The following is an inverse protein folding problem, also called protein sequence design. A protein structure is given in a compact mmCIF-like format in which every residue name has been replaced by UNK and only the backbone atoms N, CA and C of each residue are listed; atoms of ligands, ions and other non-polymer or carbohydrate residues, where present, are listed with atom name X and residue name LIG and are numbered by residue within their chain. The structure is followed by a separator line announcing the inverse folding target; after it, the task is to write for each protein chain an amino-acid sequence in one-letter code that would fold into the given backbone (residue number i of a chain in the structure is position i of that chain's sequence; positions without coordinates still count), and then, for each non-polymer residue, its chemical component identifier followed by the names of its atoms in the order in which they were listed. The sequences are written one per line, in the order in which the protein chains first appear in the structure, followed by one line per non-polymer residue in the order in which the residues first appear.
data_IF_648832187454
#
_entry.id   IF_648832187454
#
_cell.length_a   1.000
_cell.length_b   1.000
_cell.length_c   1.000
_cell.angle_alpha   90.00
_cell.angle_beta   90.00
_cell.angle_gamma   90.00
#
_symmetry.space_group_name_H-M   'P 1'
#
loop_
_entity.id
_entity.type
_entity.pdbx_description
1 polymer ?
#
# COMPACT_ATOMS: atom_id res chain seq x y z
N UNK A 1 39.14 64.31 -30.19
CA UNK A 1 40.38 63.65 -30.16
C UNK A 1 40.28 62.18 -30.89
N UNK A 2 40.80 61.65 -31.85
CA UNK A 2 41.88 60.91 -31.72
C UNK A 2 41.77 59.70 -31.08
N UNK A 3 41.26 58.57 -31.85
CA UNK A 3 42.53 57.56 -32.67
C UNK A 3 42.21 56.31 -31.81
N UNK A 4 42.37 55.22 -32.40
CA UNK A 4 42.42 54.40 -34.01
C UNK A 4 41.52 53.64 -34.41
N UNK A 5 40.50 53.97 -35.51
CA UNK A 5 39.61 52.86 -35.84
C UNK A 5 40.50 52.46 -37.34
N UNK A 6 41.78 52.12 -37.16
CA UNK A 6 42.60 52.09 -38.28
C UNK A 6 43.73 50.85 -38.00
N UNK A 7 42.74 49.29 -37.90
CA UNK A 7 43.26 48.15 -38.52
C UNK A 7 42.49 47.24 -38.87
N UNK A 8 41.69 47.67 -40.22
CA UNK A 8 40.75 47.42 -40.68
C UNK A 8 41.07 47.82 -42.35
N UNK A 9 42.54 47.58 -43.24
CA UNK A 9 42.92 47.26 -44.31
C UNK A 9 43.97 47.55 -44.50
N UNK A 10 44.97 46.38 -43.86
CA UNK A 10 46.17 46.35 -44.33
C UNK A 10 46.73 44.61 -44.49
N UNK A 11 47.08 43.94 -45.80
CA UNK A 11 47.60 43.13 -45.68
C UNK A 11 46.35 41.68 -46.63
N UNK A 12 45.65 42.31 -47.73
CA UNK A 12 45.32 41.44 -48.69
C UNK A 12 47.02 40.78 -49.39
N UNK A 13 47.07 39.45 -48.95
CA UNK A 13 48.00 38.39 -49.72
C UNK A 13 47.50 36.95 -48.81
N UNK A 14 46.45 36.56 -48.86
CA UNK A 14 46.44 35.08 -48.70
C UNK A 14 47.61 34.59 -49.63
N UNK A 15 48.42 34.41 -49.43
CA UNK A 15 49.44 33.36 -49.88
C UNK A 15 48.79 32.11 -49.73
N UNK A 16 48.38 31.87 -50.91
CA UNK A 16 48.48 29.89 -51.04
C UNK A 16 49.56 29.46 -50.42
N UNK A 17 48.91 28.93 -48.97
CA UNK A 17 50.46 28.35 -48.74
C UNK A 17 49.62 26.74 -48.84
N UNK A 18 50.00 26.21 -50.06
CA UNK A 18 49.85 24.79 -50.61
C UNK A 18 49.66 24.07 -49.32
N UNK A 19 48.52 23.33 -49.03
CA UNK A 19 48.00 22.10 -48.23
C UNK A 19 49.28 21.19 -48.43
N UNK A 20 50.86 21.01 -47.93
CA UNK A 20 51.64 20.11 -47.74
C UNK A 20 51.01 19.16 -46.91
N UNK A 21 50.06 18.31 -47.02
CA UNK A 21 49.36 17.20 -46.38
C UNK A 21 50.99 17.02 -45.86
N UNK A 22 51.78 17.08 -44.59
CA UNK A 22 52.90 15.83 -44.34
C UNK A 22 51.98 14.62 -44.34
N UNK A 23 52.40 14.23 -44.86
CA UNK A 23 52.54 12.46 -44.85
C UNK A 23 52.42 11.95 -43.50
N UNK A 24 51.26 11.42 -43.23
CA UNK A 24 51.44 10.83 -41.65
C UNK A 24 52.22 9.86 -41.41
N UNK A 25 53.43 10.28 -41.15
CA UNK A 25 54.35 8.73 -40.54
C UNK A 25 53.54 7.90 -40.12
N UNK A 26 53.72 6.77 -40.56
CA UNK A 26 53.05 5.58 -40.43
C UNK A 26 53.31 5.35 -38.69
N UNK A 27 52.48 4.71 -37.78
CA UNK A 27 53.17 4.37 -36.58
C UNK A 27 53.81 3.58 -36.34
N UNK A 28 54.29 3.77 -34.79
CA UNK A 28 55.81 2.72 -34.81
C UNK A 28 54.80 1.92 -34.08
N UNK A 29 55.33 0.93 -34.17
CA UNK A 29 55.26 -0.78 -33.62
C UNK A 29 54.70 -0.04 -32.17
N UNK A 30 55.85 0.33 -31.73
CA UNK A 30 55.38 0.86 -30.14
C UNK A 30 54.23 1.40 -29.61
N UNK A 31 53.78 2.69 -30.78
CA UNK A 31 52.55 3.14 -30.32
C UNK A 31 51.00 1.89 -30.57
N UNK A 32 51.25 1.27 -31.62
CA UNK A 32 50.55 0.45 -31.97
C UNK A 32 50.10 -0.60 -30.88
N UNK A 33 50.94 -0.99 -30.27
CA UNK A 33 50.83 -1.89 -29.02
C UNK A 33 50.52 -1.28 -27.76
N UNK A 34 51.05 -0.07 -27.31
CA UNK A 34 50.45 0.58 -26.06
C UNK A 34 49.09 1.31 -26.83
N UNK A 35 48.38 1.67 -27.86
CA UNK A 35 47.33 2.12 -28.09
C UNK A 35 46.35 0.72 -27.75
N UNK A 36 47.03 -0.76 -28.26
CA UNK A 36 46.51 -1.54 -28.15
C UNK A 36 45.94 -2.49 -26.77
N UNK A 37 47.13 -2.31 -25.59
CA UNK A 37 47.00 -2.73 -24.67
C UNK A 37 46.11 -1.46 -23.53
N UNK A 38 45.91 -0.18 -23.74
CA UNK A 38 45.34 0.59 -23.33
C UNK A 38 43.85 0.21 -24.05
N UNK A 39 43.80 -0.07 -25.17
CA UNK A 39 41.98 -0.39 -25.48
C UNK A 39 41.47 -1.97 -25.19
N UNK A 40 42.73 -3.06 -24.84
CA UNK A 40 41.94 -4.42 -24.09
C UNK A 40 42.02 -3.80 -22.65
N UNK A 41 42.95 -3.09 -21.74
CA UNK A 41 42.81 -2.82 -20.64
C UNK A 41 40.86 -2.28 -20.80
N UNK A 42 40.59 -0.95 -21.50
CA UNK A 42 39.47 0.01 -21.58
C UNK A 42 38.13 -1.36 -21.59
N UNK A 43 38.49 -1.95 -22.32
CA UNK A 43 37.54 -2.76 -22.85
C UNK A 43 37.14 -3.71 -21.51
N UNK A 44 37.97 -4.31 -21.45
CA UNK A 44 37.91 -5.18 -19.54
C UNK A 44 37.46 -4.60 -18.58
N UNK A 45 37.83 -3.12 -18.55
CA UNK A 45 36.93 -2.54 -17.35
C UNK A 45 35.79 -1.77 -17.74
N UNK A 46 35.42 -2.13 -19.06
CA UNK A 46 34.07 -1.68 -19.05
C UNK A 46 32.69 -2.77 -19.60
N UNK A 47 33.50 -3.92 -19.87
CA UNK A 47 32.89 -5.40 -19.63
C UNK A 47 32.72 -5.35 -17.92
N UNK A 48 33.23 -5.31 -17.04
CA UNK A 48 33.00 -5.93 -15.93
C UNK A 48 32.08 -5.07 -15.42
N UNK A 49 31.83 -3.46 -15.66
CA UNK A 49 30.79 -2.56 -15.41
C UNK A 49 29.14 -2.91 -15.99
N UNK A 50 29.42 -3.23 -17.15
CA UNK A 50 28.39 -3.46 -17.74
C UNK A 50 27.77 -5.23 -17.51
N UNK A 51 28.37 -6.33 -16.83
CA UNK A 51 27.85 -7.28 -16.02
C UNK A 51 27.60 -6.61 -14.97
N UNK A 52 27.85 -5.93 -14.08
CA UNK A 52 27.84 -5.82 -12.52
C UNK A 52 26.16 -4.76 -12.73
N UNK A 53 25.97 -4.16 -13.92
CA UNK A 53 24.83 -3.50 -13.86
C UNK A 53 23.69 -4.13 -14.45
N UNK A 54 23.81 -5.21 -15.58
CA UNK A 54 22.83 -6.22 -15.45
C UNK A 54 22.92 -6.90 -14.30
N UNK A 55 23.21 -6.96 -13.48
CA UNK A 55 23.65 -8.17 -12.38
C UNK A 55 22.63 -7.23 -11.39
N UNK A 56 22.83 -5.90 -11.35
CA UNK A 56 22.03 -4.76 -10.53
C UNK A 56 21.12 -4.97 -11.00
N UNK A 57 20.63 -5.01 -12.40
CA UNK A 57 19.23 -4.60 -12.94
C UNK A 57 18.56 -5.85 -12.90
N UNK A 58 18.59 -7.10 -13.23
CA UNK A 58 18.09 -7.98 -13.01
C UNK A 58 17.84 -8.72 -11.70
N UNK A 59 18.61 -8.17 -10.56
CA UNK A 59 18.28 -8.01 -9.20
C UNK A 59 17.09 -7.49 -8.65
N UNK A 60 17.10 -5.94 -9.08
CA UNK A 60 16.02 -5.16 -8.71
C UNK A 60 14.79 -5.37 -9.50
N UNK A 61 14.87 -6.09 -10.70
CA UNK A 61 13.42 -6.51 -11.40
C UNK A 61 12.95 -7.89 -10.63
N UNK A 62 14.18 -8.62 -10.15
CA UNK A 62 13.31 -10.03 -9.28
C UNK A 62 12.77 -9.67 -7.73
N UNK A 63 13.11 -8.48 -7.49
CA UNK A 63 12.87 -8.28 -6.28
C UNK A 63 11.57 -7.21 -6.51
N UNK A 64 11.45 -6.20 -7.37
CA UNK A 64 10.11 -5.20 -7.86
C UNK A 64 9.00 -6.66 -7.68
N UNK A 65 9.11 -7.77 -8.71
CA UNK A 65 8.06 -8.71 -9.43
C UNK A 65 7.61 -9.62 -7.87
N UNK A 66 8.84 -9.75 -6.88
CA UNK A 66 8.31 -10.74 -5.76
C UNK A 66 7.04 -10.18 -5.33
N UNK A 67 8.03 -8.91 -4.48
CA UNK A 67 6.90 -7.80 -4.10
C UNK A 67 5.94 -7.51 -4.31
N UNK A 68 5.63 -7.06 -5.89
CA UNK A 68 4.38 -6.85 -6.11
C UNK A 68 3.48 -8.02 -5.93
N UNK A 69 3.96 -9.60 -6.54
CA UNK A 69 3.42 -10.82 -6.45
C UNK A 69 2.35 -11.35 -5.48
N UNK A 70 3.79 -11.09 -4.22
CA UNK A 70 3.65 -11.85 -2.91
C UNK A 70 2.23 -10.16 -1.95
N UNK A 71 2.58 -9.36 -2.66
CA UNK A 71 1.71 -7.83 -1.72
C UNK A 71 0.04 -8.67 -2.22
N UNK A 72 -0.23 -9.00 -3.30
CA UNK A 72 -0.89 -8.87 -4.55
C UNK A 72 -1.78 -10.15 -3.88
N UNK A 73 -1.15 -11.47 -3.59
CA UNK A 73 -1.34 -12.57 -3.13
C UNK A 73 -2.04 -12.26 -1.72
N UNK A 74 -1.40 -11.65 -0.76
CA UNK A 74 -1.78 -11.16 0.57
C UNK A 74 -3.18 -10.65 0.68
N UNK A 75 -3.13 -9.87 -0.67
CA UNK A 75 -4.33 -8.81 -0.65
C UNK A 75 -5.82 -9.39 -1.10
N UNK A 76 -5.62 -10.59 -1.76
CA UNK A 76 -6.38 -11.50 -2.50
C UNK A 76 -6.67 -12.12 -1.50
N UNK A 77 -6.07 -12.94 -0.90
CA UNK A 77 -6.10 -14.12 0.66
C UNK A 77 -6.88 -13.13 1.13
N UNK A 78 -6.33 -12.19 1.66
CA UNK A 78 -7.29 -11.23 2.83
C UNK A 78 -8.83 -10.79 2.41
N UNK A 79 -8.89 -10.90 1.15
CA UNK A 79 -10.29 -10.36 0.76
C UNK A 79 -11.27 -11.70 0.91
N UNK A 80 -10.67 -12.68 0.41
CA UNK A 80 -11.45 -13.78 1.09
C UNK A 80 -11.46 -14.04 2.19
N UNK A 81 -10.47 -14.26 3.12
CA UNK A 81 -10.23 -14.23 4.39
C UNK A 81 -11.53 -13.21 4.92
N UNK A 82 -11.47 -12.19 4.68
CA UNK A 82 -12.90 -11.07 5.24
C UNK A 82 -14.03 -11.76 4.32
N UNK A 83 -14.46 -12.18 3.72
CA UNK A 83 -15.93 -13.13 3.29
C UNK A 83 -16.23 -14.02 4.43
N UNK A 84 -14.83 -14.84 4.79
CA UNK A 84 -15.28 -16.04 5.93
C UNK A 84 -15.84 -15.72 6.77
N UNK A 85 -17.20 -17.21 6.79
CA UNK A 85 -17.74 -17.06 8.49
C UNK A 85 -17.33 -17.82 9.53
N UNK A 86 -16.66 -19.06 8.84
CA UNK A 86 -15.83 -20.11 9.80
C UNK A 86 -14.32 -20.18 9.46
N UNK A 87 -13.01 -20.24 10.37
CA UNK A 87 -12.08 -20.29 9.71
C UNK A 87 -11.71 -21.84 10.35
N UNK A 88 -11.20 -22.78 9.71
CA UNK A 88 -10.56 -23.83 10.53
C UNK A 88 -9.06 -23.63 11.44
N UNK A 89 -8.98 -23.75 12.13
CA UNK A 89 -8.33 -23.49 13.71
C UNK A 89 -6.97 -24.36 13.58
N UNK A 90 -6.97 -25.39 12.96
CA UNK A 90 -5.78 -26.83 12.90
C UNK A 90 -6.44 -27.40 11.49
N UNK A 91 -5.27 -28.02 11.20
CA UNK A 91 -4.73 -28.92 10.23
C UNK A 91 -6.08 -29.98 10.35
N UNK A 92 -6.35 -30.17 11.22
CA UNK A 92 -7.36 -31.50 11.79
C UNK A 92 -9.04 -30.82 11.39
N UNK A 93 -9.13 -29.14 11.60
CA UNK A 93 -10.35 -28.90 11.22
C UNK A 93 -10.45 -28.72 9.97
N UNK A 94 -9.81 -29.25 8.84
CA UNK A 94 -9.77 -29.08 7.44
C UNK A 94 -10.40 -30.47 6.95
N UNK A 95 -11.64 -30.37 6.48
CA UNK A 95 -12.25 -31.47 6.40
C UNK A 95 -12.74 -31.68 4.99
N UNK A 96 -12.04 -31.01 3.76
CA UNK A 96 -11.86 -30.65 2.34
C UNK A 96 -11.03 -31.80 2.29
N UNK A 97 -11.35 -32.74 1.62
CA UNK A 97 -10.94 -33.90 0.83
C UNK A 97 -10.09 -33.51 -0.80
N UNK A 98 -10.23 -32.11 -1.28
CA UNK A 98 -9.63 -31.66 -2.34
C UNK A 98 -8.89 -31.27 -2.55
N UNK A 99 -7.33 -30.97 -1.43
CA UNK A 99 -6.38 -30.95 -1.64
C UNK A 99 -5.71 -32.39 -2.09
N UNK A 100 -5.10 -32.01 -3.45
CA UNK A 100 -4.49 -33.30 -3.74
C UNK A 100 -3.63 -33.78 -3.50
N UNK A 101 -2.78 -35.20 -3.93
CA UNK A 101 -1.66 -36.13 -2.69
C UNK A 101 -0.14 -35.00 -2.82
N UNK A 102 0.34 -34.86 -1.49
CA UNK A 102 1.75 -34.14 -1.85
C UNK A 102 1.73 -33.12 -2.09
N UNK A 103 0.37 -32.12 -2.18
CA UNK A 103 -0.12 -30.77 -1.62
C UNK A 103 -0.11 -30.58 0.22
N UNK A 104 -0.02 -29.64 0.24
CA UNK A 104 -0.15 -29.12 2.25
C UNK A 104 -1.35 -28.11 2.16
N UNK A 105 -2.39 -28.30 3.08
CA UNK A 105 -3.59 -27.38 3.42
C UNK A 105 -2.60 -25.95 4.28
N UNK A 106 -2.94 -25.19 3.98
CA UNK A 106 -2.07 -24.09 4.84
C UNK A 106 -3.35 -22.82 5.81
N UNK A 107 -4.32 -22.98 4.88
CA UNK A 107 -5.52 -22.28 5.35
C UNK A 107 -6.94 -22.52 4.58
N UNK A 108 -7.86 -22.93 5.21
CA UNK A 108 -9.02 -23.17 5.10
C UNK A 108 -10.35 -22.22 5.95
N UNK A 109 -11.67 -22.13 5.28
CA UNK A 109 -12.69 -21.42 5.45
C UNK A 109 -13.75 -21.89 4.82
N UNK A 110 -15.04 -21.58 5.59
CA UNK A 110 -16.37 -21.47 5.10
C UNK A 110 -16.69 -19.61 4.97
N UNK A 111 -17.67 -20.33 4.04
CA UNK A 111 -18.38 -18.56 3.17
C UNK A 111 -19.81 -18.64 3.72
N UNK A 112 -20.44 -18.25 4.28
CA UNK A 112 -22.20 -17.43 4.47
C UNK A 112 -22.29 -18.17 2.92
N UNK A 113 -23.78 -18.75 2.86
CA UNK A 113 -24.15 -19.14 1.58
C UNK A 113 -25.28 -17.64 1.76
N UNK A 114 -24.97 -17.54 -0.01
CA UNK A 114 -25.21 -16.06 -0.49
C UNK A 114 -26.73 -15.87 -0.43
N UNK A 115 -27.84 -16.90 -0.73
CA UNK A 115 -29.18 -16.92 -0.73
C UNK A 115 -29.55 -16.67 1.04
N UNK A 116 -29.37 -17.65 1.74
CA UNK A 116 -29.54 -17.41 2.87
C UNK A 116 -28.08 -16.95 4.22
N UNK A 117 -27.80 -15.87 4.12
CA UNK A 117 -26.81 -14.90 5.12
C UNK A 117 -26.82 -15.51 6.51
N UNK A 118 -28.38 -15.62 6.73
CA UNK A 118 -28.37 -15.61 8.52
C UNK A 118 -28.62 -17.20 8.67
N UNK A 119 -28.33 -17.97 8.31
CA UNK A 119 -28.50 -19.81 8.39
C UNK A 119 -27.01 -20.11 8.17
N UNK A 120 -26.71 -21.31 8.43
CA UNK A 120 -25.52 -22.53 8.73
C UNK A 120 -24.76 -22.07 7.57
N UNK A 121 -23.57 -21.59 7.55
CA UNK A 121 -22.42 -21.92 5.73
C UNK A 121 -22.63 -22.70 5.52
N UNK A 122 -21.52 -22.60 4.10
CA UNK A 122 -21.87 -24.05 2.93
C UNK A 122 -21.08 -25.09 3.84
N UNK A 123 -21.54 -26.34 3.63
CA UNK A 123 -20.70 -27.19 4.71
C UNK A 123 -19.38 -27.24 3.23
N UNK A 124 -19.13 -27.00 2.33
CA UNK A 124 -18.02 -26.98 2.01
C UNK A 124 -16.67 -26.18 2.16
N UNK A 125 -15.00 -26.19 2.44
CA UNK A 125 -14.29 -25.27 3.13
C UNK A 125 -13.78 -24.57 1.21
N UNK A 126 -13.44 -23.78 1.61
CA UNK A 126 -12.28 -22.83 0.30
C UNK A 126 -11.00 -23.44 1.30
N UNK A 127 -10.37 -23.98 0.27
CA UNK A 127 -8.76 -24.43 1.02
C UNK A 127 -7.69 -23.87 -0.08
N UNK A 128 -6.77 -23.47 0.89
CA UNK A 128 -5.95 -22.67 -0.02
C UNK A 128 -4.46 -23.95 0.50
N UNK A 129 -4.28 -24.07 -0.19
CA UNK A 129 -2.43 -25.62 -0.54
C UNK A 129 -1.36 -25.38 -0.95
N UNK A 130 -0.25 -25.80 -0.31
CA UNK A 130 0.75 -25.48 -1.37
C UNK A 130 1.39 -26.91 -1.85
N UNK A 131 1.80 -26.67 -2.56
CA UNK A 131 2.46 -28.03 -3.62
C UNK A 131 3.71 -28.01 -3.79
N UNK A 132 4.63 -28.60 -4.22
CA UNK A 132 5.78 -29.07 -4.64
C UNK A 132 6.14 -27.83 -6.57
N UNK A 133 7.15 -27.89 -7.09
CA UNK A 133 7.39 -27.30 -8.27
C UNK A 133 6.19 -28.32 -9.42
N UNK A 134 5.63 -27.81 -10.09
CA UNK A 134 5.50 -28.65 -11.34
C UNK A 134 6.38 -28.23 -12.44
N UNK A 135 7.26 -27.28 -12.33
CA UNK A 135 8.40 -27.22 -13.43
C UNK A 135 9.56 -26.49 -12.55
N UNK A 136 10.20 -25.69 -14.02
CA UNK A 136 11.76 -25.06 -13.22
C UNK A 136 11.09 -23.78 -12.93
N UNK A 137 10.19 -23.19 -13.33
CA UNK A 137 9.84 -21.55 -13.79
C UNK A 137 8.42 -21.81 -12.27
N UNK A 138 7.86 -22.51 -11.67
CA UNK A 138 7.07 -22.69 -10.68
C UNK A 138 8.01 -23.13 -9.17
N UNK A 139 9.49 -23.23 -9.66
CA UNK A 139 10.08 -23.34 -8.00
C UNK A 139 10.19 -22.07 -7.49
N UNK A 140 10.68 -22.24 -5.98
CA UNK A 140 10.20 -23.60 -4.61
C UNK A 140 8.72 -24.34 -4.80
N UNK A 141 7.79 -23.64 -4.60
CA UNK A 141 6.26 -23.93 -4.40
C UNK A 141 5.14 -23.11 -4.72
N UNK A 142 4.44 -23.36 -4.76
CA UNK A 142 2.84 -22.40 -5.50
C UNK A 142 2.24 -22.89 -4.82
N UNK A 143 1.40 -21.45 -4.64
CA UNK A 143 0.27 -21.59 -3.62
C UNK A 143 -0.77 -22.05 -4.90
N UNK A 144 -1.84 -23.03 -4.34
CA UNK A 144 -3.61 -23.17 -5.34
C UNK A 144 -4.30 -23.21 -3.80
N UNK A 145 -5.37 -22.51 -4.65
CA UNK A 145 -6.87 -22.50 -4.23
C UNK A 145 -7.47 -23.32 -4.41
N UNK A 146 -8.27 -24.02 -4.01
CA UNK A 146 -10.04 -24.87 -4.04
C UNK A 146 -10.89 -24.01 -3.50
N UNK A 147 -11.58 -23.86 -4.35
CA UNK A 147 -12.93 -22.88 -3.98
C UNK A 147 -13.81 -22.66 -5.70
N UNK A 148 -15.09 -21.82 -5.56
CA UNK A 148 -15.62 -21.79 -6.26
C UNK A 148 -14.93 -20.60 -7.16
N UNK A 149 -15.59 -20.14 -8.43
CA UNK A 149 -15.21 -19.34 -9.80
C UNK A 149 -15.23 -18.16 -8.81
N UNK A 150 -14.18 -17.04 -9.32
CA UNK A 150 -14.30 -15.23 -9.25
C UNK A 150 -15.23 -14.99 -10.75
N UNK A 151 -16.38 -14.18 -10.55
CA UNK A 151 -16.33 -12.83 -11.75
C UNK A 151 -15.69 -12.29 -11.81
N UNK A 152 -15.13 -11.03 -12.33
CA UNK A 152 -14.70 -10.26 -12.91
C UNK A 152 -14.75 -9.04 -12.11
N UNK A 153 -15.83 -9.14 -10.99
CA UNK A 153 -15.82 -8.30 -9.98
C UNK A 153 -15.15 -9.23 -8.98
N UNK A 154 -14.62 -10.27 -8.82
CA UNK A 154 -14.55 -10.58 -7.62
C UNK A 154 -15.47 -11.26 -6.50
N UNK A 155 -16.66 -11.39 -7.12
CA UNK A 155 -17.70 -12.46 -6.18
C UNK A 155 -17.62 -13.38 -6.78
N UNK A 156 -18.41 -14.69 -6.22
CA UNK A 156 -18.10 -15.98 -5.88
C UNK A 156 -19.45 -16.14 -7.15
N UNK A 157 -19.17 -17.35 -8.17
CA UNK A 157 -20.09 -17.39 -9.21
C UNK A 157 -20.83 -18.93 -8.42
N UNK A 158 -21.88 -19.20 -8.60
CA UNK A 158 -22.46 -20.39 -7.74
C UNK A 158 -21.83 -21.06 -6.73
N UNK A 159 -20.97 -20.21 -5.56
CA UNK A 159 -20.72 -20.77 -4.20
C UNK A 159 -21.51 -22.35 -3.98
N UNK A 160 -22.94 -22.53 -3.59
CA UNK A 160 -23.49 -23.41 -3.19
C UNK A 160 -23.25 -24.94 -4.29
N UNK A 161 -22.81 -24.98 -5.18
CA UNK A 161 -22.64 -25.77 -6.51
C UNK A 161 -21.08 -26.47 -6.42
N UNK A 162 -20.52 -27.63 -5.32
CA UNK A 162 -19.08 -27.67 -5.45
C UNK A 162 -18.45 -28.17 -6.39
N UNK A 163 -19.89 -28.96 -7.39
CA UNK A 163 -19.24 -29.08 -8.78
C UNK A 163 -18.48 -28.38 -10.00
N UNK A 164 -18.71 -27.22 -9.53
CA UNK A 164 -17.77 -25.89 -10.46
C UNK A 164 -17.09 -25.42 -9.80
N UNK A 165 -16.12 -25.60 -8.62
CA UNK A 165 -14.87 -25.12 -7.69
C UNK A 165 -14.32 -26.10 -8.55
N UNK A 166 -13.06 -25.27 -8.86
CA UNK A 166 -11.85 -25.59 -9.42
C UNK A 166 -10.50 -25.18 -8.61
N UNK A 167 -9.36 -26.03 -8.87
CA UNK A 167 -8.32 -25.43 -8.56
C UNK A 167 -7.47 -24.43 -9.17
N UNK A 168 -7.01 -23.26 -8.65
CA UNK A 168 -6.24 -22.19 -9.51
C UNK A 168 -5.15 -21.99 -8.75
N UNK A 169 -4.16 -21.22 -9.82
CA UNK A 169 -2.88 -21.36 -8.79
C UNK A 169 -2.93 -19.58 -8.93
N UNK A 170 -2.20 -19.26 -7.33
CA UNK A 170 -2.57 -18.12 -6.62
C UNK A 170 -1.43 -17.35 -6.95
N UNK A 171 -0.54 -17.75 -6.14
CA UNK A 171 1.25 -17.56 -6.18
C UNK A 171 2.60 -18.32 -6.52
N UNK A 172 2.99 -17.90 -7.31
CA UNK A 172 4.56 -18.53 -7.07
C UNK A 172 5.51 -18.56 -6.78
N UNK A 173 6.83 -19.13 -6.62
CA UNK A 173 7.92 -18.89 -6.26
C UNK A 173 7.92 -18.40 -4.51
N UNK A 174 7.11 -19.32 -4.23
CA UNK A 174 6.95 -19.41 -2.28
C UNK A 174 8.54 -20.06 -2.20
N UNK A 175 9.19 -19.53 -1.36
CA UNK A 175 9.91 -20.32 -0.33
C UNK A 175 9.53 -21.76 0.09
N UNK A 176 10.87 -22.86 0.40
CA UNK A 176 10.75 -23.70 0.37
C UNK A 176 9.98 -24.16 1.95
N UNK A 177 10.50 -23.29 2.92
CA UNK A 177 10.06 -23.09 4.43
C UNK A 177 9.70 -22.10 4.58
N UNK A 178 9.45 -21.20 6.00
CA UNK A 178 8.91 -20.35 6.61
C UNK A 178 10.29 -19.63 6.91
N UNK A 179 10.49 -18.70 6.79
CA UNK A 179 11.78 -17.46 7.31
C UNK A 179 11.60 -17.36 8.94
N UNK A 180 10.36 -16.98 9.28
CA UNK A 180 10.04 -16.95 11.14
C UNK A 180 8.77 -17.64 11.62
N UNK A 181 8.41 -19.21 11.18
CA UNK A 181 7.31 -19.56 11.85
C UNK A 181 6.72 -19.26 13.01
N UNK A 182 6.71 -18.46 13.57
CA UNK A 182 6.34 -18.15 14.66
C UNK A 182 5.04 -17.75 14.55
N UNK A 183 3.76 -18.26 15.40
CA UNK A 183 2.58 -17.55 15.62
C UNK A 183 2.56 -16.87 17.12
N UNK A 184 1.69 -15.41 17.41
CA UNK A 184 2.04 -15.31 18.40
C UNK A 184 0.97 -16.45 19.43
N UNK A 185 0.75 -15.89 20.70
CA UNK A 185 0.89 -17.11 21.69
C UNK A 185 -0.73 -17.40 21.82
N UNK A 186 -2.04 -16.63 21.34
CA UNK A 186 -3.37 -16.61 20.58
C UNK A 186 -3.83 -17.01 19.84
N UNK A 187 -2.55 -17.87 18.74
CA UNK A 187 -2.93 -17.98 17.50
C UNK A 187 -2.16 -19.05 17.35
N UNK A 188 -3.16 -20.46 16.62
CA UNK A 188 -2.69 -21.44 16.09
C UNK A 188 -2.07 -21.81 14.65
N UNK A 189 -1.32 -22.22 14.80
CA UNK A 189 -0.64 -22.46 13.76
C UNK A 189 -1.31 -23.50 12.87
N UNK A 190 -1.92 -23.44 11.36
CA UNK A 190 -1.96 -24.55 10.25
C UNK A 190 -1.89 -25.57 9.85
N UNK A 191 -0.74 -25.28 9.66
CA UNK A 191 0.14 -25.96 8.99
C UNK A 191 1.74 -26.01 9.72
N UNK A 192 2.06 -27.54 10.19
CA UNK A 192 3.15 -27.75 10.62
C UNK A 192 3.76 -29.12 10.22
N UNK A 193 5.44 -28.79 9.87
CA UNK A 193 6.31 -27.16 9.60
C UNK A 193 5.44 -26.78 8.65
N UNK A 194 5.64 -25.63 8.92
CA UNK A 194 4.76 -24.54 8.28
C UNK A 194 6.05 -23.82 6.83
N UNK A 195 5.53 -23.90 5.45
CA UNK A 195 6.25 -23.73 4.20
C UNK A 195 6.23 -22.02 3.99
N UNK A 196 6.81 -21.91 2.75
CA UNK A 196 6.68 -20.24 2.56
C UNK A 196 5.06 -19.74 2.29
N UNK A 197 4.54 -20.03 2.56
CA UNK A 197 3.03 -19.72 3.32
C UNK A 197 2.56 -19.87 4.28
N UNK A 198 2.25 -19.90 4.82
CA UNK A 198 1.42 -20.43 6.21
C UNK A 198 0.33 -19.02 6.80
N UNK A 199 -0.43 -19.37 7.80
CA UNK A 199 -1.52 -18.95 8.38
C UNK A 199 -1.68 -19.44 9.75
N UNK A 200 -1.93 -18.05 10.44
CA UNK A 200 -1.70 -18.06 11.84
C UNK A 200 -3.27 -17.94 12.47
N UNK A 201 -4.41 -18.73 12.84
CA UNK A 201 -6.03 -18.37 13.08
C UNK A 201 -5.72 -18.50 14.56
N UNK A 202 -6.36 -17.02 14.85
CA UNK A 202 -6.59 -16.76 16.31
C UNK A 202 -7.68 -17.77 16.98
N UNK A 203 -7.75 -18.08 18.23
CA UNK A 203 -7.77 -19.35 18.68
C UNK A 203 -9.73 -18.86 18.78
N UNK A 204 -9.90 -18.17 18.86
CA UNK A 204 -11.27 -17.59 18.26
C UNK A 204 -11.92 -18.11 16.77
N UNK A 205 -11.38 -17.59 15.84
CA UNK A 205 -11.41 -18.13 14.70
C UNK A 205 -11.71 -16.90 13.71
N UNK A 206 -11.97 -15.75 14.33
CA UNK A 206 -12.38 -14.42 13.78
C UNK A 206 -11.44 -13.44 13.17
N UNK A 207 -9.89 -14.22 13.37
CA UNK A 207 -8.69 -12.93 13.12
C UNK A 207 -7.72 -14.42 12.31
N UNK A 208 -6.87 -13.58 11.22
CA UNK A 208 -5.96 -14.48 11.11
C UNK A 208 -4.82 -13.93 10.87
N UNK A 209 -3.36 -14.32 10.81
CA UNK A 209 -2.38 -13.73 10.52
C UNK A 209 -1.73 -14.45 9.19
N UNK A 210 -1.79 -13.52 7.90
CA UNK A 210 -0.99 -14.40 6.89
C UNK A 210 0.57 -14.59 6.59
N UNK A 211 1.13 -15.41 6.52
CA UNK A 211 2.36 -15.14 6.27
C UNK A 211 2.95 -15.82 4.63
N UNK A 212 3.60 -14.45 4.24
CA UNK A 212 4.32 -14.99 2.89
C UNK A 212 5.89 -14.67 2.67
N UNK A 213 6.48 -15.90 2.56
CA UNK A 213 8.19 -16.26 1.95
C UNK A 213 8.11 -16.62 0.91
N UNK A 214 8.93 -15.87 -0.26
CA UNK A 214 9.60 -16.10 -1.65
C UNK A 214 10.35 -16.27 -1.33
N UNK A 215 11.29 -16.80 -2.40
CA UNK A 215 12.79 -17.14 -2.69
C UNK A 215 13.17 -17.19 -4.57
N UNK A 216 13.78 -16.29 -4.91
CA UNK A 216 14.18 -16.53 -6.34
C UNK A 216 15.51 -16.59 -5.89
N UNK A 217 16.27 -18.06 -7.04
CA UNK A 217 17.62 -17.98 -7.16
C UNK A 217 17.61 -17.99 -8.76
N UNK A 218 18.58 -16.73 -8.89
CA UNK A 218 19.24 -16.26 -9.93
C UNK A 218 20.09 -17.04 -10.80
N UNK A 219 20.14 -16.38 -11.97
CA UNK A 219 21.30 -17.71 -12.68
C UNK A 219 22.68 -17.45 -12.59
N UNK A 220 23.08 -16.21 -11.76
CA UNK A 220 24.10 -15.90 -10.66
C UNK A 220 24.66 -16.56 -9.81
N UNK A 221 23.70 -17.31 -9.50
CA UNK A 221 23.77 -18.11 -8.16
C UNK A 221 23.14 -17.50 -6.64
N UNK A 222 22.58 -15.59 -7.50
CA UNK A 222 22.23 -14.94 -6.33
C UNK A 222 20.89 -15.34 -5.72
N UNK A 223 20.23 -15.52 -4.12
CA UNK A 223 19.11 -15.26 -3.96
C UNK A 223 18.98 -14.09 -3.87
N UNK A 224 17.28 -13.71 -3.85
CA UNK A 224 16.35 -12.45 -3.67
C UNK A 224 15.41 -13.73 -2.47
N UNK A 225 14.99 -12.87 -1.26
CA UNK A 225 14.19 -13.87 -0.21
C UNK A 225 13.49 -12.12 0.27
N UNK A 226 11.68 -12.45 0.10
CA UNK A 226 11.05 -11.39 0.67
C UNK A 226 10.07 -12.05 1.90
N UNK A 227 9.61 -11.17 2.38
CA UNK A 227 8.96 -11.84 3.60
C UNK A 227 7.97 -10.62 3.64
N UNK A 228 6.71 -11.18 3.75
CA UNK A 228 5.41 -10.50 4.17
C UNK A 228 4.29 -10.90 4.98
N UNK A 229 3.61 -10.32 5.56
CA UNK A 229 2.62 -10.40 6.43
C UNK A 229 1.57 -9.15 6.45
N UNK A 230 0.75 -10.07 6.92
CA UNK A 230 -0.75 -9.45 7.58
C UNK A 230 -1.59 -10.16 8.57
N UNK A 231 -2.49 -9.19 8.71
CA UNK A 231 -3.46 -9.29 9.60
C UNK A 231 -4.70 -8.82 8.97
N UNK A 232 -5.40 -10.15 9.65
CA UNK A 232 -7.05 -9.91 8.31
C UNK A 232 -8.22 -10.27 9.63
N UNK A 233 -9.08 -9.84 9.81
CA UNK A 233 -10.49 -9.85 10.62
C UNK A 233 -11.68 -10.81 9.50
N UNK A 234 -12.13 -11.58 9.78
CA UNK A 234 -13.49 -12.15 9.25
C UNK A 234 -15.13 -10.73 9.55
N UNK A 235 -15.51 -10.67 8.44
CA UNK A 235 -16.46 -9.61 8.20
C UNK A 235 -18.34 -10.39 8.46
N UNK A 236 -17.92 -12.04 8.22
CA UNK A 236 -19.39 -12.54 7.94
C UNK A 236 -19.84 -13.28 9.87
N UNK A 237 -20.19 -12.15 10.16
CA UNK A 237 -20.24 -12.16 12.06
C UNK A 237 -20.79 -13.48 12.37
N UNK A 238 -20.60 -14.47 13.17
CA UNK A 238 -21.39 -15.30 14.13
C UNK A 238 -22.40 -14.21 15.27
N UNK A 239 -23.43 -14.84 15.37
CA UNK A 239 -24.62 -13.86 16.64
C UNK A 239 -23.66 -13.42 17.95
N UNK A 240 -22.68 -13.88 18.02
CA UNK A 240 -21.90 -13.63 19.23
C UNK A 240 -21.06 -12.50 18.96
N UNK A 241 -20.47 -11.95 17.38
CA UNK A 241 -19.57 -10.78 17.47
C UNK A 241 -20.54 -9.39 18.41
N UNK A 242 -21.41 -9.16 18.91
CA UNK A 242 -22.11 -8.35 19.74
C UNK A 242 -21.63 -8.20 20.99
N UNK A 243 -20.53 -9.10 21.59
CA UNK A 243 -20.34 -8.83 23.08
C UNK A 243 -19.02 -9.08 23.34
N UNK A 244 -18.08 -9.41 22.23
CA UNK A 244 -17.07 -9.63 22.21
C UNK A 244 -15.71 -8.59 22.04
N UNK A 245 -15.16 -7.67 22.91
CA UNK A 245 -14.08 -6.92 22.70
C UNK A 245 -13.56 -6.30 21.92
N UNK A 246 -13.25 -5.40 21.17
CA UNK A 246 -12.81 -4.61 20.20
C UNK A 246 -11.40 -5.40 19.78
N UNK A 247 -11.21 -5.18 18.44
CA UNK A 247 -9.64 -5.75 17.85
C UNK A 247 -8.70 -4.74 17.80
N UNK A 248 -8.00 -4.49 18.52
CA UNK A 248 -6.63 -3.81 18.66
C UNK A 248 -5.83 -4.21 16.99
N UNK A 249 -5.99 -3.01 15.94
CA UNK A 249 -5.73 -3.24 14.55
C UNK A 249 -4.16 -2.34 14.30
N UNK A 250 -2.89 -3.37 15.24
CA UNK A 250 -2.00 -2.67 15.03
C UNK A 250 -1.51 -2.53 13.42
N UNK A 251 -1.38 -1.32 12.68
CA UNK A 251 -0.95 -0.94 11.40
C UNK A 251 0.57 -1.43 11.16
N UNK A 252 0.53 -2.11 10.57
CA UNK A 252 2.03 -2.49 9.61
C UNK A 252 2.06 -1.61 8.12
N UNK A 253 3.41 -0.69 8.99
CA UNK A 253 3.31 -0.32 7.37
C UNK A 253 4.58 -0.34 6.28
N UNK A 254 4.22 -0.78 5.22
CA UNK A 254 4.97 -1.08 3.89
C UNK A 254 4.27 0.32 2.98
N UNK A 255 5.26 0.61 2.43
CA UNK A 255 5.34 2.16 1.36
C UNK A 255 4.79 1.52 0.18
N UNK A 256 3.86 2.06 -0.94
CA UNK A 256 3.72 2.04 -1.96
C UNK A 256 4.39 2.67 -2.74
N UNK A 257 4.83 1.92 -3.91
CA UNK A 257 5.40 3.17 -5.16
C UNK A 257 4.99 2.62 -6.84
N UNK A 258 4.09 3.54 -7.08
CA UNK A 258 3.34 3.42 -8.51
C UNK A 258 4.28 4.00 -9.46
N UNK A 259 4.39 3.44 -10.59
CA UNK A 259 5.32 3.39 -11.22
C UNK A 259 4.92 4.97 -12.38
N UNK A 260 5.95 6.07 -12.00
CA UNK A 260 5.75 7.41 -12.43
C UNK A 260 5.85 7.58 -14.44
N UNK A 261 4.41 7.63 -14.20
CA UNK A 261 4.56 8.22 -16.31
C UNK A 261 4.30 9.75 -15.75
N UNK A 262 5.10 10.58 -16.03
CA UNK A 262 6.36 12.09 -16.57
C UNK A 262 5.36 12.72 -15.80
N UNK A 263 5.59 13.74 -14.94
CA UNK A 263 4.52 14.24 -13.85
C UNK A 263 4.59 15.67 -14.99
N UNK A 264 2.94 16.22 -14.70
CA UNK A 264 2.60 17.27 -14.85
C UNK A 264 2.48 17.84 -13.43
N UNK A 265 3.09 18.85 -13.19
CA UNK A 265 3.42 19.21 -11.54
C UNK A 265 2.48 19.79 -11.01
N UNK A 266 1.55 19.11 -10.68
CA UNK A 266 0.07 19.61 -10.27
C UNK A 266 0.69 18.72 -8.64
N UNK A 267 0.54 20.14 -7.66
CA UNK A 267 0.72 19.52 -6.06
C UNK A 267 0.47 18.58 -6.19
N UNK A 268 0.10 17.50 -4.97
CA UNK A 268 -0.41 16.75 -4.83
C UNK A 268 -0.56 17.00 -3.13
N UNK A 269 -2.13 16.92 -2.72
CA UNK A 269 -2.51 17.28 -1.57
C UNK A 269 -1.99 17.02 -0.75
N UNK A 270 -1.34 16.88 0.93
CA UNK A 270 -0.72 16.55 1.73
C UNK A 270 -2.09 15.16 2.51
N UNK A 271 -2.72 15.00 2.08
CA UNK A 271 -4.09 14.26 2.09
C UNK A 271 -4.91 13.89 0.86
N UNK A 272 -5.68 12.47 1.71
CA UNK A 272 -7.22 12.74 0.87
C UNK A 272 -7.88 12.45 1.49
N UNK A 273 -9.26 11.81 1.53
CA UNK A 273 -10.82 11.75 2.19
C UNK A 273 -11.09 10.49 1.95
N UNK A 274 -11.98 10.04 2.91
CA UNK A 274 -12.45 9.31 3.01
C UNK A 274 -13.83 9.21 3.66
N UNK A 275 -15.12 8.62 3.45
CA UNK A 275 -16.72 8.74 4.33
C UNK A 275 -16.01 8.28 6.07
N UNK A 276 -16.41 9.61 6.59
CA UNK A 276 -16.33 9.02 8.18
C UNK A 276 -17.57 8.01 8.48
N UNK A 277 -17.00 6.86 9.19
CA UNK A 277 -18.09 5.84 10.09
C UNK A 277 -19.38 6.52 10.39
N UNK A 278 -20.73 5.65 9.52
CA UNK A 278 -21.95 6.99 9.50
C UNK A 278 -22.23 7.95 8.48
N UNK A 279 -21.30 8.59 8.05
CA UNK A 279 -21.33 9.86 6.50
C UNK A 279 -21.50 8.92 5.68
N UNK A 280 -22.61 9.26 4.89
CA UNK A 280 -21.94 9.32 3.17
C UNK A 280 -21.15 9.93 2.15
N UNK A 281 -20.98 11.43 2.67
CA UNK A 281 -20.07 12.14 2.20
C UNK A 281 -18.73 11.67 2.89
N UNK A 282 -17.20 12.17 2.15
CA UNK A 282 -16.29 12.42 2.66
C UNK A 282 -15.41 12.93 3.35
N UNK A 283 -15.99 13.18 4.56
CA UNK A 283 -15.24 14.07 6.21
C UNK A 283 -14.71 13.74 7.33
N UNK A 284 -13.63 12.62 6.04
CA UNK A 284 -12.41 12.07 7.29
C UNK A 284 -11.31 12.57 6.17
N UNK A 285 -10.37 13.63 7.28
CA UNK A 285 -9.41 13.58 6.49
C UNK A 285 -8.09 12.87 6.93
N UNK A 286 -7.47 12.32 6.15
CA UNK A 286 -6.04 11.06 6.15
C UNK A 286 -5.19 11.85 5.71
N UNK A 287 -4.03 11.89 6.64
CA UNK A 287 -2.97 12.53 6.50
C UNK A 287 -1.49 11.66 5.45
N UNK A 288 -1.27 11.93 4.14
CA UNK A 288 -0.37 11.17 3.16
C UNK A 288 1.23 11.03 3.66
N UNK A 289 1.70 11.89 4.50
CA UNK A 289 3.05 11.86 5.24
C UNK A 289 2.79 12.52 6.53
N UNK A 290 3.78 12.47 7.07
CA UNK A 290 3.86 12.90 8.78
C UNK A 290 3.74 14.73 8.37
N UNK A 291 2.97 15.29 8.98
CA UNK A 291 2.14 16.56 9.28
C UNK A 291 2.18 16.85 11.17
N UNK A 292 2.00 18.27 10.74
CA UNK A 292 1.94 19.00 12.08
C UNK A 292 0.59 19.96 11.58
N UNK A 293 -0.68 19.39 12.37
CA UNK A 293 -2.33 19.68 12.10
C UNK A 293 -2.60 20.82 13.05
N UNK A 294 -3.15 21.91 12.00
CA UNK A 294 -3.65 23.20 13.30
C UNK A 294 -5.22 22.92 12.88
N UNK A 295 -5.99 23.42 14.06
CA UNK A 295 -7.69 23.36 13.40
C UNK A 295 -7.60 25.02 14.31
N UNK A 296 -8.49 26.08 13.48
CA UNK A 296 -8.95 27.24 13.82
C UNK A 296 -10.50 27.57 13.62
N UNK A 297 -11.00 27.85 14.59
CA UNK A 297 -12.48 28.28 14.74
C UNK A 297 -12.34 29.60 13.90
N UNK A 298 -12.94 29.55 12.61
CA UNK A 298 -12.88 30.89 12.10
C UNK A 298 -14.32 31.86 12.05
N UNK A 299 -15.51 30.74 12.48
CA UNK A 299 -16.55 31.24 13.12
C UNK A 299 -17.29 30.73 13.30
N UNK A 300 -18.06 31.11 14.64
CA UNK A 300 -18.81 30.54 15.57
C UNK A 300 -18.91 30.76 16.96
N UNK A 301 -18.83 30.46 18.13
CA UNK A 301 -18.35 30.25 19.50
C UNK A 301 -17.44 29.89 19.68
N UNK A 302 -16.79 30.50 20.86
CA UNK A 302 -15.07 30.03 21.06
C UNK A 302 -15.86 28.40 21.59
N UNK A 303 -14.55 27.67 21.61
CA UNK A 303 -14.42 26.02 22.56
C UNK A 303 -13.33 26.06 23.41
N UNK A 304 -13.49 25.92 24.70
CA UNK A 304 -12.59 25.16 25.74
C UNK A 304 -12.46 24.27 25.93
N UNK A 305 -10.89 23.87 25.43
CA UNK A 305 -10.67 22.41 25.26
C UNK A 305 -11.11 21.21 26.24
N UNK A 306 -11.28 20.27 25.66
CA UNK A 306 -12.24 19.13 26.87
C UNK A 306 -12.61 17.97 25.82
N UNK A 307 -13.06 17.11 26.36
CA UNK A 307 -13.34 15.81 25.92
C UNK A 307 -14.98 16.17 24.25
N UNK A 308 -14.93 17.09 24.46
CA UNK A 308 -15.99 18.02 23.57
C UNK A 308 -15.51 19.28 22.74
N UNK A 309 -14.45 18.98 22.74
CA UNK A 309 -14.09 20.27 22.29
C UNK A 309 -12.21 20.19 21.79
N UNK A 310 -11.68 19.98 20.53
CA UNK A 310 -10.49 20.10 20.26
C UNK A 310 -9.76 19.36 19.64
N UNK A 311 -8.67 18.99 18.91
CA UNK A 311 -8.42 17.96 17.03
C UNK A 311 -7.54 16.46 18.25
N UNK A 312 -7.71 16.08 17.63
CA UNK A 312 -7.05 14.38 17.89
C UNK A 312 -6.58 13.96 16.22
N UNK A 313 -5.51 13.25 16.34
CA UNK A 313 -4.90 12.79 14.87
C UNK A 313 -4.38 11.29 15.29
N UNK A 314 -5.48 10.03 14.90
CA UNK A 314 -4.71 8.84 14.73
C UNK A 314 -5.09 8.18 14.11
N UNK A 315 -4.77 7.06 14.31
CA UNK A 315 -4.75 6.16 13.28
C UNK A 315 -6.88 6.12 13.18
N UNK A 316 -7.14 5.44 12.29
CA UNK A 316 -9.10 5.25 12.05
C UNK A 316 -9.75 4.58 12.76
N UNK A 317 -8.56 3.49 12.95
CA UNK A 317 -9.33 2.64 14.50
C UNK A 317 -9.63 2.86 15.71
N UNK A 318 -8.70 4.01 16.41
CA UNK A 318 -8.72 4.76 17.59
C UNK A 318 -9.63 6.22 17.08
N UNK A 319 -10.02 5.97 16.12
CA UNK A 319 -11.42 7.60 16.25
C UNK A 319 -12.15 7.18 16.49
N UNK A 320 -12.97 8.46 17.19
CA UNK A 320 -13.08 9.59 17.24
C UNK A 320 -11.95 9.80 18.40
N UNK A 321 -11.43 9.45 19.51
CA UNK A 321 -10.36 9.20 20.04
C UNK A 321 -10.78 10.81 21.08
N UNK A 322 -9.91 10.92 21.69
CA UNK A 322 -10.10 12.32 23.46
C UNK A 322 -9.74 13.25 22.50
N UNK A 323 -9.50 14.73 22.07
CA UNK A 323 -8.86 15.39 21.79
C UNK A 323 -7.83 15.98 22.44
N UNK A 324 -6.40 15.56 22.00
CA UNK A 324 -5.30 15.93 22.27
C UNK A 324 -4.52 17.07 22.34
N UNK A 325 -5.12 18.16 21.69
CA UNK A 325 -4.65 19.36 21.04
C UNK A 325 -5.81 20.38 21.51
N UNK A 326 -5.84 21.45 21.52
CA UNK A 326 -6.86 22.52 21.68
C UNK A 326 -6.90 23.26 20.13
N UNK A 327 -8.63 23.40 19.97
CA UNK A 327 -8.44 24.38 18.65
C UNK A 327 -7.33 25.36 18.85
N UNK A 328 -6.96 25.42 17.73
CA UNK A 328 -5.48 26.85 17.58
C UNK A 328 -4.13 26.28 17.94
N UNK A 329 -4.01 24.56 18.26
CA UNK A 329 -2.65 24.45 19.25
C UNK A 329 -2.71 23.72 17.92
N UNK A 330 -1.24 23.12 17.94
CA UNK A 330 -0.25 22.34 16.49
C UNK A 330 -0.60 21.01 17.46
N UNK A 331 -1.09 19.53 16.50
CA UNK A 331 -0.71 18.35 17.10
C UNK A 331 -0.17 17.65 15.84
N UNK A 332 0.59 16.70 16.27
CA UNK A 332 0.93 16.11 15.93
C UNK A 332 0.46 14.39 14.87
N UNK A 333 0.77 14.39 13.80
CA UNK A 333 -0.05 13.31 12.79
C UNK A 333 0.99 12.63 12.05
N UNK A 334 1.25 11.35 12.25
CA UNK A 334 1.68 10.43 11.27
C UNK A 334 1.54 10.11 9.91
N UNK A 335 1.72 9.69 9.15
CA UNK A 335 1.26 9.28 7.58
C UNK A 335 0.37 8.20 7.98
N UNK A 336 -1.29 8.44 7.80
CA UNK A 336 -1.75 7.15 7.42
C UNK A 336 -2.94 7.71 8.83
N UNK A 337 -2.46 8.81 9.50
CA UNK A 337 -3.70 9.59 10.69
C UNK A 337 -4.94 10.20 9.86
N UNK A 338 -5.95 10.04 10.61
CA UNK A 338 -6.86 10.46 10.46
C UNK A 338 -7.40 11.93 11.17
N UNK A 339 -7.37 13.06 10.76
CA UNK A 339 -7.97 14.28 11.82
C UNK A 339 -9.25 14.64 12.13
N UNK A 340 -9.44 14.23 13.49
CA UNK A 340 -10.65 14.52 13.51
C UNK A 340 -11.14 15.86 15.00
N UNK A 341 -11.72 16.61 14.44
CA UNK A 341 -11.96 18.10 15.34
C UNK A 341 -13.30 17.95 15.92
N UNK A 342 -13.40 17.92 17.09
CA UNK A 342 -14.46 17.98 18.16
C UNK A 342 -14.71 19.92 18.16
N UNK A 343 -15.94 20.06 18.42
CA UNK A 343 -16.37 21.40 18.96
C UNK A 343 -18.21 21.66 19.47
N UNK A 344 -18.32 21.59 20.38
CA UNK A 344 -19.37 22.18 21.49
C UNK A 344 -19.79 20.44 21.03
N UNK A 345 -19.32 19.38 21.34
CA UNK A 345 -19.66 18.28 20.84
C UNK A 345 -19.87 17.53 19.47
N UNK A 346 -19.88 18.53 18.50
CA UNK A 346 -19.95 18.38 17.39
C UNK A 346 -18.95 17.61 16.77
N UNK A 347 -18.78 16.98 15.51
CA UNK A 347 -17.32 16.12 15.23
C UNK A 347 -17.75 16.05 13.71
N UNK A 348 -16.38 15.68 12.73
CA UNK A 348 -16.24 15.45 11.72
C UNK A 348 -16.75 14.44 10.94
N UNK A 349 -16.77 13.17 11.90
CA UNK A 349 -16.85 11.79 11.84
C UNK A 349 -17.70 11.10 12.96
N UNK A 350 -18.60 9.84 12.58
CA UNK A 350 -19.28 9.71 13.32
C UNK A 350 -20.90 10.56 13.77
N UNK A 351 -20.83 11.12 12.63
CA UNK A 351 -22.11 12.06 12.30
C UNK A 351 -23.55 11.60 13.07
N UNK A 352 -24.13 12.22 13.90
CA UNK A 352 -25.15 12.24 14.49
C UNK A 352 -25.90 12.42 13.59
N UNK A 353 -26.67 12.40 12.52
CA UNK A 353 -27.52 12.87 11.09
C UNK A 353 -28.78 13.29 11.96
N UNK A 354 -29.03 12.94 13.25
CA UNK A 354 -30.53 13.68 13.86
C UNK A 354 -29.75 15.15 14.37
N UNK A 355 -28.64 15.35 15.08
CA UNK A 355 -27.81 16.22 15.64
C UNK A 355 -27.57 17.48 14.88
N UNK A 356 -26.68 17.14 14.11
CA UNK A 356 -26.09 17.91 13.21
C UNK A 356 -25.79 17.51 11.68
N UNK A 357 -25.01 18.74 10.72
CA UNK A 357 -25.00 18.58 9.55
C UNK A 357 -22.99 18.82 9.42
N UNK A 358 -21.78 18.37 8.68
CA UNK A 358 -21.19 18.32 8.24
C UNK A 358 -21.12 18.29 6.73
N UNK A 359 -20.37 19.49 6.53
CA UNK A 359 -19.64 20.08 4.88
C UNK A 359 -18.57 19.85 5.29
N UNK A 360 -17.78 19.48 4.18
CA UNK A 360 -16.40 19.52 4.09
C UNK A 360 -15.83 20.22 2.70
N UNK A 361 -15.00 21.14 2.54
CA UNK A 361 -14.18 21.64 1.86
C UNK A 361 -13.15 22.25 1.57
N UNK A 362 -12.41 21.61 0.29
CA UNK A 362 -11.04 21.55 -0.23
C UNK A 362 -10.66 22.84 -0.97
N UNK A 363 -9.05 22.93 -1.63
CA UNK A 363 -8.94 23.88 -2.73
C UNK A 363 -9.87 23.30 -4.00
N UNK A 364 -9.99 22.51 -3.96
CA UNK A 364 -10.73 22.11 -5.55
C UNK A 364 -12.25 22.28 -5.19
N UNK A 365 -12.87 22.41 -4.12
CA UNK A 365 -14.06 22.70 -4.02
C UNK A 365 -14.70 24.12 -5.06
N UNK A 366 -15.74 24.09 -5.78
CA UNK A 366 -16.04 25.40 -7.02
C UNK A 366 -17.07 26.12 -5.67
N UNK A 367 -17.56 25.95 -4.79
CA UNK A 367 -18.42 26.62 -4.02
C UNK A 367 -17.90 26.35 -2.52
N UNK A 368 -17.82 27.64 -1.53
CA UNK A 368 -16.84 27.75 -0.79
C UNK A 368 -17.87 28.66 0.10
N UNK A 369 -18.31 28.67 1.49
CA UNK A 369 -18.96 29.43 2.48
C UNK A 369 -18.63 30.91 1.94
N UNK A 370 -19.81 31.98 2.29
CA UNK A 370 -19.58 32.80 1.72
C UNK A 370 -18.80 33.79 3.08
N UNK A 371 -18.04 34.38 2.32
CA UNK A 371 -16.82 35.14 2.99
C UNK A 371 -15.70 34.37 3.50
N UNK A 372 -15.33 33.24 2.82
CA UNK A 372 -14.44 32.23 3.03
C UNK A 372 -13.42 32.65 1.60
N UNK A 373 -12.25 32.87 2.05
CA UNK A 373 -10.94 33.00 1.24
C UNK A 373 -10.38 31.56 0.44
N UNK A 374 -10.04 31.51 -0.70
CA UNK A 374 -9.74 30.87 -1.61
C UNK A 374 -8.92 29.66 -0.79
N UNK A 375 -9.12 28.54 -0.55
CA UNK A 375 -8.28 27.78 0.72
C UNK A 375 -7.08 26.77 -0.31
N UNK A 376 -5.93 26.44 0.10
CA UNK A 376 -4.86 26.28 -0.23
C UNK A 376 -4.84 24.74 -0.34
N UNK A 377 -3.57 23.50 -1.09
CA UNK A 377 -3.50 22.56 -1.22
C UNK A 377 -3.89 22.10 -0.05
N UNK A 378 -3.07 22.77 0.96
CA UNK A 378 -2.94 21.99 2.49
C UNK A 378 -4.18 22.61 3.32
N UNK A 379 -5.17 22.78 3.11
CA UNK A 379 -6.30 23.29 4.28
C UNK A 379 -7.41 22.59 4.00
N UNK A 380 -8.43 22.08 4.95
CA UNK A 380 -9.85 21.87 4.93
C UNK A 380 -10.80 23.08 5.89
N UNK A 381 -11.50 23.12 5.12
CA UNK A 381 -13.05 23.90 5.66
C UNK A 381 -13.90 23.37 6.18
N UNK A 382 -14.54 22.66 7.34
CA UNK A 382 -15.16 22.06 7.93
C UNK A 382 -16.15 22.99 8.41
N UNK A 383 -17.31 22.75 7.89
CA UNK A 383 -18.61 23.43 8.71
C UNK A 383 -19.39 22.70 9.46
N UNK A 384 -19.20 22.67 10.32
CA UNK A 384 -20.98 22.15 11.73
C UNK A 384 -21.91 22.78 11.28
N UNK A 385 -23.27 22.31 11.46
CA UNK A 385 -24.18 23.02 11.65
C UNK A 385 -25.26 21.95 12.36
N UNK A 386 -25.93 22.46 13.48
CA UNK A 386 -26.80 21.73 14.56
C UNK A 386 -28.10 21.87 13.62
N UNK A 387 -28.86 20.65 14.35
CA UNK A 387 -30.05 20.39 14.19
C UNK A 387 -31.15 20.98 14.52
N UNK A 388 -30.92 21.98 15.66
CA UNK A 388 -31.07 22.76 16.89
C UNK A 388 -32.31 23.66 16.01
N UNK A 389 -33.05 24.56 17.28
CA UNK A 389 -33.89 25.89 16.34
C UNK A 389 -33.48 27.06 17.55
N UNK A 390 -32.61 28.07 17.33
CA UNK A 390 -31.67 27.91 16.08
C UNK A 390 -31.02 27.54 15.56
N UNK A 391 -30.50 27.07 14.64
CA UNK A 391 -29.08 26.60 14.00
C UNK A 391 -27.82 27.06 14.74
N UNK A 392 -26.99 26.55 14.97
CA UNK A 392 -25.46 27.08 15.59
C UNK A 392 -24.70 26.31 14.71
N UNK A 393 -23.50 27.17 14.15
CA UNK A 393 -22.88 26.81 12.69
C UNK A 393 -21.51 27.39 13.21
N UNK A 394 -20.37 26.12 12.92
CA UNK A 394 -19.32 26.63 13.14
C UNK A 394 -18.79 26.30 11.92
N UNK A 395 -17.62 27.49 11.21
CA UNK A 395 -16.67 27.10 10.79
C UNK A 395 -15.39 27.07 11.02
N UNK A 396 -14.55 25.83 10.71
CA UNK A 396 -12.89 25.11 11.07
C UNK A 396 -12.32 24.90 10.24
N UNK A 397 -11.15 25.91 10.00
CA UNK A 397 -10.25 25.68 9.31
C UNK A 397 -8.87 24.99 9.86
N UNK A 398 -8.99 24.12 9.19
CA UNK A 398 -7.78 22.70 9.00
C UNK A 398 -6.83 23.22 8.32
N UNK A 399 -5.60 23.51 8.93
CA UNK A 399 -3.85 23.75 8.29
C UNK A 399 -3.00 22.47 8.45
N UNK A 400 -2.40 21.65 7.38
CA UNK A 400 -1.78 20.61 7.21
C UNK A 400 -0.09 20.76 7.03
N UNK A 401 0.70 21.25 7.70
CA UNK A 401 1.81 21.23 7.40
C UNK A 401 2.76 20.03 7.26
N UNK A 402 2.93 19.45 6.25
CA UNK A 402 4.02 18.32 6.21
C UNK A 402 5.23 18.73 6.83
N UNK A 403 5.91 17.48 7.84
CA UNK A 403 7.23 17.68 8.30
C UNK A 403 8.53 17.89 7.53
#
# INVERSE_FOLDING_TARGET
MRFYLEYINHLGRLQKKSAHRRLQAGFTITEVLLAGLMMLTAVLVAGIGLINLLRSNYRANADSEIRNNLNRTLEFVSDEVRRARIIANSETAITSTKVPTGGKAVLAFQIPDPNNPSLAPLNEQIVYYTTGPKDSLTRPRVLWRYGPNLDPNGNYTTPNNILTWQHSPVTDRLAEAAVDPSCPADFNKISNPPQGFFACVHKDGNQVILNADAQIKMTTNDEVKYSVNTRVFTRACQIFCLTSSTPTTTPTTTPTTTPTTTPTTTPTPPFYRTPGSGATTPTLPIVTVPATVTAEVIKGGTCTFSSSCGVVTAPDEDLPGIPEGALGSPVLANAGDGIVVFVDGLRNVYENTQAQTVEVYTSDSNNLPANSNSLTQNQILLVFTTKTTPPNSYEILVTITPQ
#
